data_IF_369526479777
#
_entry.id   IF_369526479777
#
_cell.length_a   1.000
_cell.length_b   1.000
_cell.length_c   1.000
_cell.angle_alpha   90.00
_cell.angle_beta   90.00
_cell.angle_gamma   90.00
#
_symmetry.space_group_name_H-M   'P 1'
#
loop_
_entity.id
_entity.type
_entity.pdbx_description
1 polymer ?
#
# COMPACT_ATOMS: atom_id res chain seq x y z
N UNK A 1 10.36 -19.94 -44.42
CA UNK A 1 10.66 -17.84 -44.11
C UNK A 1 9.66 -18.28 -43.19
N UNK A 2 10.29 -17.36 -41.74
CA UNK A 2 9.28 -17.06 -40.90
C UNK A 2 7.93 -16.34 -41.65
N UNK A 3 6.94 -16.21 -40.94
CA UNK A 3 5.55 -16.28 -41.32
C UNK A 3 5.46 -14.72 -39.97
N UNK A 4 5.59 -13.39 -40.65
CA UNK A 4 5.38 -12.50 -39.76
C UNK A 4 4.10 -12.32 -38.92
N UNK A 5 2.79 -12.82 -39.67
CA UNK A 5 1.75 -12.91 -39.58
C UNK A 5 1.77 -13.69 -37.26
N UNK A 6 2.36 -14.70 -37.70
CA UNK A 6 2.84 -16.06 -37.28
C UNK A 6 3.22 -14.95 -35.62
N UNK A 7 4.68 -13.81 -35.77
CA UNK A 7 5.19 -13.44 -35.07
C UNK A 7 4.14 -12.37 -34.26
N UNK A 8 3.43 -11.63 -34.72
CA UNK A 8 2.61 -10.32 -34.29
C UNK A 8 1.49 -11.56 -33.30
N UNK A 9 0.69 -12.55 -33.72
CA UNK A 9 -0.07 -13.43 -33.19
C UNK A 9 0.67 -13.67 -32.26
N UNK A 10 1.79 -14.31 -31.87
CA UNK A 10 2.56 -14.79 -30.70
C UNK A 10 2.91 -13.62 -29.61
N UNK A 11 3.09 -12.36 -30.37
CA UNK A 11 3.87 -11.27 -29.57
C UNK A 11 2.83 -10.90 -29.08
N UNK A 12 1.21 -10.75 -29.37
CA UNK A 12 -0.21 -10.08 -29.09
C UNK A 12 -0.63 -11.28 -28.08
N UNK A 13 -0.60 -12.01 -27.83
CA UNK A 13 -0.92 -13.22 -26.41
C UNK A 13 0.35 -12.77 -25.97
N UNK A 14 1.52 -12.83 -25.97
CA UNK A 14 2.28 -12.29 -24.93
C UNK A 14 2.12 -11.34 -23.91
N UNK A 15 1.59 -10.42 -24.86
CA UNK A 15 1.58 -9.00 -23.94
C UNK A 15 0.22 -8.99 -23.19
N UNK A 16 -0.65 -9.72 -23.79
CA UNK A 16 -1.91 -10.17 -23.07
C UNK A 16 -1.69 -10.78 -21.51
N UNK A 17 -0.92 -11.40 -21.77
CA UNK A 17 -0.16 -12.44 -20.53
C UNK A 17 0.39 -11.53 -19.52
N UNK A 18 1.16 -10.98 -20.22
CA UNK A 18 1.95 -9.72 -19.50
C UNK A 18 1.09 -8.84 -18.47
N UNK A 19 0.07 -8.18 -19.33
CA UNK A 19 -0.69 -7.20 -18.89
C UNK A 19 -1.67 -7.78 -17.79
N UNK A 20 -2.33 -9.15 -17.97
CA UNK A 20 -2.65 -9.64 -17.26
C UNK A 20 -2.66 -10.29 -15.34
N UNK A 21 -1.34 -10.12 -15.80
CA UNK A 21 -0.24 -10.96 -14.67
C UNK A 21 1.07 -9.65 -13.94
N UNK A 22 0.45 -8.57 -14.60
CA UNK A 22 1.32 -7.48 -14.02
C UNK A 22 1.34 -6.86 -12.66
N UNK A 23 0.32 -7.54 -11.94
CA UNK A 23 0.15 -7.56 -10.40
C UNK A 23 -0.69 -6.00 -10.01
N UNK A 24 -0.84 -5.44 -11.50
CA UNK A 24 -1.97 -3.95 -10.88
C UNK A 24 -3.51 -4.15 -10.65
N UNK A 25 -3.76 -5.57 -11.28
CA UNK A 25 -5.44 -5.71 -11.37
C UNK A 25 -5.66 -6.87 -10.28
N UNK A 26 -4.51 -7.77 -10.05
CA UNK A 26 -5.06 -8.61 -8.47
C UNK A 26 -3.23 -8.79 -8.22
N UNK A 27 -3.24 -8.10 -6.83
CA UNK A 27 -2.24 -8.57 -5.94
C UNK A 27 -1.62 -9.89 -6.26
N UNK A 28 -0.04 -10.22 -6.29
CA UNK A 28 0.26 -11.44 -6.17
C UNK A 28 -0.24 -12.66 -5.46
N UNK A 29 -0.25 -12.34 -4.07
CA UNK A 29 -1.53 -13.15 -2.57
C UNK A 29 -2.24 -14.38 -3.78
N UNK A 30 -3.36 -13.07 -4.83
CA UNK A 30 -4.33 -13.37 -4.94
C UNK A 30 -4.26 -14.64 -6.09
N UNK A 31 -3.22 -14.53 -6.68
CA UNK A 31 -2.73 -15.08 -7.89
C UNK A 31 -3.00 -17.15 -7.65
N UNK A 32 -3.33 -18.05 -8.11
CA UNK A 32 -2.79 -19.45 -8.10
C UNK A 32 -1.29 -19.62 -8.11
N UNK A 33 -0.57 -20.37 -7.44
CA UNK A 33 0.93 -20.49 -7.15
C UNK A 33 1.73 -20.83 -8.57
N UNK A 34 0.94 -21.63 -9.56
CA UNK A 34 1.27 -21.80 -10.35
C UNK A 34 1.22 -20.75 -11.87
N UNK A 35 0.92 -19.05 -11.13
CA UNK A 35 1.03 -18.17 -12.43
C UNK A 35 1.77 -16.96 -11.13
N UNK A 36 2.59 -17.55 -10.32
CA UNK A 36 3.67 -16.71 -10.04
C UNK A 36 4.92 -16.43 -10.57
N UNK A 37 5.34 -17.31 -11.69
CA UNK A 37 6.50 -17.56 -12.55
C UNK A 37 6.08 -16.38 -13.50
N UNK A 38 5.17 -16.18 -14.05
CA UNK A 38 4.45 -15.19 -14.69
C UNK A 38 4.27 -13.39 -14.83
N UNK A 39 4.02 -13.58 -12.59
CA UNK A 39 4.60 -12.13 -12.27
C UNK A 39 5.85 -11.40 -12.27
N UNK A 40 6.77 -12.69 -12.68
CA UNK A 40 7.85 -12.40 -12.28
C UNK A 40 8.88 -11.81 -13.39
N UNK A 41 8.24 -12.92 -14.79
CA UNK A 41 9.08 -12.53 -15.97
C UNK A 41 8.11 -11.05 -16.73
N UNK A 42 6.80 -10.93 -16.34
CA UNK A 42 6.56 -9.61 -16.96
C UNK A 42 7.15 -8.46 -16.44
N UNK A 43 7.72 -7.60 -17.80
CA UNK A 43 8.29 -6.37 -17.59
C UNK A 43 7.57 -4.98 -16.91
N UNK A 44 6.50 -5.74 -17.07
CA UNK A 44 5.38 -4.48 -16.92
C UNK A 44 4.83 -4.38 -15.19
N UNK A 45 4.97 -5.44 -14.81
CA UNK A 45 5.45 -5.39 -13.09
C UNK A 45 6.30 -4.67 -12.46
N UNK A 46 7.53 -4.62 -13.04
CA UNK A 46 8.26 -3.91 -12.43
C UNK A 46 8.23 -2.20 -12.95
N UNK A 47 7.79 -1.88 -13.98
CA UNK A 47 7.79 -0.65 -14.64
C UNK A 47 6.40 -0.24 -13.74
N UNK A 48 5.33 -0.69 -13.13
CA UNK A 48 4.33 0.19 -12.69
C UNK A 48 4.73 -0.30 -11.00
N UNK A 49 5.30 -0.94 -10.74
CA UNK A 49 6.35 -1.39 -9.28
C UNK A 49 6.89 0.35 -9.45
N UNK A 50 7.76 0.73 -10.05
CA UNK A 50 8.41 2.10 -10.32
C UNK A 50 7.78 3.67 -10.50
N UNK A 51 6.79 3.44 -11.40
CA UNK A 51 6.14 4.40 -11.64
C UNK A 51 5.50 4.79 -10.09
N UNK A 52 5.01 3.88 -9.12
CA UNK A 52 3.99 3.88 -7.78
C UNK A 52 5.08 4.52 -6.96
N UNK A 53 6.35 4.11 -6.75
CA UNK A 53 7.61 4.48 -6.10
C UNK A 53 7.95 5.56 -6.24
N UNK A 54 8.19 6.48 -7.42
CA UNK A 54 8.52 7.49 -8.21
C UNK A 54 7.27 8.69 -7.72
N UNK A 55 6.08 8.30 -8.02
CA UNK A 55 4.87 9.40 -7.91
C UNK A 55 4.38 9.09 -6.24
N UNK A 56 4.75 8.43 -5.55
CA UNK A 56 3.98 8.23 -4.26
C UNK A 56 4.98 8.25 -2.73
N UNK A 57 5.97 7.58 -3.49
CA UNK A 57 7.31 7.70 -2.60
C UNK A 57 7.66 9.05 -1.30
N UNK A 58 7.41 9.03 -0.18
CA UNK A 58 7.65 10.18 1.04
C UNK A 58 6.49 11.09 0.43
N UNK A 59 4.95 10.60 -0.15
CA UNK A 59 4.07 11.71 -0.28
C UNK A 59 3.47 11.56 1.50
N UNK A 60 2.91 12.42 1.89
CA UNK A 60 2.71 12.94 2.78
C UNK A 60 0.96 12.58 3.21
N UNK A 61 0.61 12.10 3.89
CA UNK A 61 -0.81 11.28 3.77
C UNK A 61 -1.83 11.52 4.55
N UNK A 62 -2.76 12.39 4.11
CA UNK A 62 -3.86 12.90 5.39
C UNK A 62 -5.44 12.08 5.50
N UNK A 63 -5.53 10.87 6.37
CA UNK A 63 -6.50 10.66 6.40
C UNK A 63 -7.74 11.09 6.18
N UNK A 64 -8.61 10.67 5.54
CA UNK A 64 -9.84 11.32 5.82
C UNK A 64 -10.75 10.75 6.84
N UNK A 65 -11.76 11.55 7.18
CA UNK A 65 -12.34 11.05 8.46
C UNK A 65 -13.14 10.10 8.65
N UNK A 66 -13.43 9.10 7.89
CA UNK A 66 -13.66 7.69 7.11
C UNK A 66 -12.32 6.29 7.68
N UNK A 67 -11.54 7.05 7.68
CA UNK A 67 -10.02 6.35 8.13
C UNK A 67 -9.54 6.14 9.22
N UNK A 68 -10.21 7.55 9.57
CA UNK A 68 -9.43 7.78 10.74
C UNK A 68 -10.34 6.71 12.29
N UNK A 69 -9.53 5.79 12.78
CA UNK A 69 -9.71 5.49 14.14
C UNK A 69 -10.37 6.27 15.32
N UNK A 70 -11.44 6.18 15.65
CA UNK A 70 -11.64 6.85 16.61
C UNK A 70 -11.59 5.47 18.23
N UNK A 71 -10.57 6.17 18.66
CA UNK A 71 -10.16 5.60 20.30
C UNK A 71 -10.92 6.22 20.92
N UNK A 72 -11.77 5.43 22.37
CA UNK A 72 -12.29 5.89 23.32
C UNK A 72 -11.63 5.39 24.43
N UNK A 73 -10.31 6.41 25.20
CA UNK A 73 -9.59 6.48 26.16
C UNK A 73 -10.66 5.78 27.28
N UNK A 74 -10.09 4.44 27.89
CA UNK A 74 -11.01 3.84 29.06
C UNK A 74 -11.15 4.68 30.25
N UNK A 75 -11.94 4.35 30.85
CA UNK A 75 -12.42 5.59 31.87
C UNK A 75 -11.09 5.41 32.95
N UNK A 76 -10.59 4.72 33.28
CA UNK A 76 -9.11 4.45 34.57
C UNK A 76 -8.09 5.49 34.10
N UNK A 77 -8.06 6.12 33.12
CA UNK A 77 -7.30 6.99 32.93
C UNK A 77 -8.05 8.10 32.09
N UNK A 78 -8.70 8.86 33.02
CA UNK A 78 -9.76 9.88 33.13
C UNK A 78 -9.19 11.38 33.01
N UNK A 79 -8.33 11.57 32.32
CA UNK A 79 -7.50 13.16 32.33
C UNK A 79 -6.21 12.78 32.03
N UNK A 80 -5.96 11.61 31.24
CA UNK A 80 -4.83 11.58 30.07
C UNK A 80 -5.30 11.84 28.71
N UNK A 81 -4.50 13.12 28.05
CA UNK A 81 -4.71 13.08 26.55
C UNK A 81 -4.40 11.88 25.97
N UNK A 82 -5.20 12.00 24.74
CA UNK A 82 -5.27 11.06 23.53
C UNK A 82 -3.37 10.99 23.53
N UNK A 83 -2.84 12.00 23.11
CA UNK A 83 -1.51 12.65 22.70
C UNK A 83 -0.66 11.56 24.10
N UNK A 84 -0.71 11.60 25.24
CA UNK A 84 -0.36 10.72 26.37
C UNK A 84 0.05 9.22 26.13
N UNK A 85 -1.54 8.96 25.87
CA UNK A 85 -2.00 7.65 25.85
C UNK A 85 -1.58 7.06 24.62
N UNK A 86 -1.71 7.23 23.72
CA UNK A 86 -1.35 6.89 22.31
C UNK A 86 0.38 7.36 21.72
N UNK A 87 0.86 8.22 22.68
CA UNK A 87 2.54 8.43 22.20
C UNK A 87 3.24 7.42 22.45
N UNK A 88 3.09 6.05 23.22
CA UNK A 88 4.21 4.92 22.99
C UNK A 88 3.85 4.04 22.10
N UNK A 89 2.01 4.13 21.49
CA UNK A 89 2.15 3.15 20.24
C UNK A 89 2.43 3.71 18.95
N UNK A 90 2.43 4.91 19.29
CA UNK A 90 2.78 5.93 17.67
C UNK A 90 4.01 5.69 17.65
N UNK A 91 5.25 6.15 18.54
CA UNK A 91 6.43 5.99 18.59
C UNK A 91 6.65 4.17 18.24
N UNK A 92 6.30 3.30 17.91
CA UNK A 92 6.49 2.21 17.23
C UNK A 92 5.74 1.75 16.21
N UNK A 93 4.48 1.90 16.45
CA UNK A 93 3.51 1.77 15.05
C UNK A 93 3.60 2.50 14.38
N UNK A 94 3.88 3.94 14.60
CA UNK A 94 3.90 4.79 13.42
C UNK A 94 3.03 5.62 13.58
N UNK A 95 2.47 6.86 12.60
CA UNK A 95 1.02 7.13 11.93
C UNK A 95 0.84 8.75 13.06
N UNK A 96 0.10 9.21 12.99
CA UNK A 96 -0.43 10.43 13.98
C UNK A 96 -1.75 10.61 14.23
N UNK A 97 -1.62 11.95 15.47
CA UNK A 97 -3.09 11.80 15.94
C UNK A 97 -3.48 13.58 15.40
N UNK A 98 -4.77 13.42 15.12
CA UNK A 98 -5.35 15.08 14.45
C UNK A 98 -5.94 15.60 16.46
N UNK A 99 -6.02 15.31 17.09
CA UNK A 99 -6.43 15.77 18.09
C UNK A 99 -5.11 15.00 19.65
N UNK A 100 -4.54 15.65 19.35
CA UNK A 100 -3.76 14.95 20.73
C UNK A 100 -4.02 16.25 22.01
N UNK A 101 -5.00 16.44 22.08
CA UNK A 101 -5.28 17.25 23.58
C UNK A 101 -6.69 16.59 23.86
N UNK A 102 -7.32 16.03 22.80
CA UNK A 102 -8.39 15.52 23.28
C UNK A 102 -8.38 14.50 24.73
N UNK A 103 -9.70 14.60 25.61
CA UNK A 103 -9.55 13.32 26.43
C UNK A 103 -10.78 12.03 26.37
N UNK A 104 -11.67 12.33 25.13
CA UNK A 104 -12.64 11.66 24.77
C UNK A 104 -12.88 11.62 22.81
N UNK A 105 -12.74 10.23 22.51
CA UNK A 105 -12.79 10.05 21.14
C UNK A 105 -11.48 10.90 20.56
N UNK A 106 -10.30 10.04 20.39
CA UNK A 106 -8.93 10.45 19.91
C UNK A 106 -9.46 10.10 18.42
N UNK A 107 -9.01 10.26 17.27
CA UNK A 107 -8.65 10.41 15.85
C UNK A 107 -7.10 9.86 16.15
N UNK A 108 -7.27 8.75 15.69
CA UNK A 108 -5.58 8.51 15.07
C UNK A 108 -5.44 7.74 14.29
N UNK A 109 -4.77 8.49 13.22
CA UNK A 109 -3.97 8.10 11.86
C UNK A 109 -2.95 6.81 11.79
N UNK A 110 -2.95 5.51 11.36
CA UNK A 110 -1.94 4.69 11.05
C UNK A 110 -0.89 4.77 10.15
N UNK A 111 -1.40 5.81 9.32
CA UNK A 111 -0.49 6.50 8.10
C UNK A 111 -0.16 7.12 7.89
N UNK A 112 1.10 7.72 7.90
CA UNK A 112 1.74 8.99 8.04
C UNK A 112 2.24 9.89 6.49
N UNK A 113 3.19 8.53 6.54
CA UNK A 113 3.62 8.67 5.36
C UNK A 113 3.20 7.50 3.91
N UNK A 114 3.22 7.81 3.07
CA UNK A 114 3.05 6.46 1.67
C UNK A 114 4.06 5.25 1.97
N UNK A 115 4.68 5.57 2.37
CA UNK A 115 5.48 4.65 2.33
C UNK A 115 5.44 3.30 3.04
N UNK A 116 4.61 3.19 4.21
CA UNK A 116 4.30 1.85 4.67
C UNK A 116 3.02 1.50 4.46
N UNK A 117 2.81 2.35 3.49
CA UNK A 117 1.14 1.39 2.50
C UNK A 117 2.19 1.13 1.30
N UNK A 118 2.98 1.59 0.85
CA UNK A 118 4.07 0.73 -0.33
C UNK A 118 4.47 -0.27 -0.34
N UNK A 119 5.27 -0.53 1.47
CA UNK A 119 5.75 -1.88 1.64
C UNK A 119 4.39 -2.73 2.04
N UNK A 120 3.49 -2.40 2.39
CA UNK A 120 2.33 -3.67 2.08
C UNK A 120 2.01 -4.23 1.15
N UNK A 121 2.29 -3.63 -0.06
CA UNK A 121 2.37 -4.05 -1.40
C UNK A 121 3.39 -4.49 -2.17
N UNK A 122 4.12 -4.98 -1.28
CA UNK A 122 5.82 -5.54 -1.92
C UNK A 122 6.48 -4.38 -2.87
N UNK A 123 6.23 -2.94 -2.70
CA UNK A 123 6.45 -2.09 -3.49
C UNK A 123 7.97 -1.11 -2.89
N UNK A 124 8.94 -2.14 -1.96
CA UNK A 124 9.36 -1.40 -0.98
C UNK A 124 11.26 -1.65 -2.07
N UNK A 125 11.35 -0.74 -2.47
CA UNK A 125 12.54 -0.56 -3.04
C UNK A 125 13.81 0.39 -2.82
N UNK A 126 13.37 0.92 -1.53
CA UNK A 126 14.28 1.56 -0.74
C UNK A 126 14.24 1.45 0.97
#
# INVERSE_FOLDING_TARGET
>A
MPRPELAVQLGTLCYWLALVFCGVLMPPTGLPRFWVFMYRVSPLTYFAEGLTVAGLANANVTCSAVELLHINVPRESAGQTCGSYLGPYIERAGGYLENPTDTAGCRYCPVSKANPALASLDFDFF
#
